data_IF_256743255258
#
_entry.id   IF_256743255258
#
_cell.length_a   1.000
_cell.length_b   1.000
_cell.length_c   1.000
_cell.angle_alpha   90.00
_cell.angle_beta   90.00
_cell.angle_gamma   90.00
#
_symmetry.space_group_name_H-M   'P 1'
#
loop_
_entity.id
_entity.type
_entity.pdbx_description
1 polymer ?
#
# COMPACT_ATOMS: atom_id res chain seq x y z
N UNK A 1 6.44 6.71 7.49
CA UNK A 1 5.65 6.07 7.50
C UNK A 1 4.50 5.00 7.07
N UNK A 2 4.27 3.69 7.47
CA UNK A 2 3.65 3.15 6.64
C UNK A 2 2.14 3.39 6.45
N UNK A 3 1.42 3.57 7.49
CA UNK A 3 -0.04 4.05 7.37
C UNK A 3 -0.40 5.23 6.86
N UNK A 4 0.44 6.41 6.47
CA UNK A 4 0.53 7.05 5.72
C UNK A 4 0.59 7.01 4.32
N UNK A 5 1.34 6.17 3.99
CA UNK A 5 1.35 5.79 2.49
C UNK A 5 0.32 4.98 1.71
N UNK A 6 0.19 4.04 2.81
CA UNK A 6 -1.56 3.24 2.40
C UNK A 6 -2.41 4.12 1.81
N UNK A 7 -2.99 4.41 3.35
CA UNK A 7 -3.79 6.35 3.30
C UNK A 7 -3.50 6.78 1.70
N UNK A 8 -2.25 6.97 1.13
CA UNK A 8 -2.29 7.81 0.37
C UNK A 8 -2.48 6.89 -1.14
N UNK A 9 -2.22 6.17 -1.06
CA UNK A 9 -2.61 4.86 -2.18
C UNK A 9 -4.53 4.87 -2.72
N UNK A 10 -4.60 4.46 -1.25
CA UNK A 10 -6.24 4.20 -1.09
C UNK A 10 -6.76 5.71 -1.32
N UNK A 11 -6.68 6.31 -1.42
CA UNK A 11 -6.72 8.09 -1.60
C UNK A 11 -6.72 8.32 -3.12
N UNK A 12 -5.90 7.72 -3.41
CA UNK A 12 -5.39 8.31 -5.40
C UNK A 12 -6.72 6.79 -5.52
N UNK A 13 -6.68 5.60 -5.07
CA UNK A 13 -7.49 4.50 -5.90
C UNK A 13 -9.29 5.41 -5.75
N UNK A 14 -9.78 5.80 -4.44
CA UNK A 14 -10.99 6.57 -4.55
C UNK A 14 -10.89 7.39 -5.42
N UNK A 15 -10.01 8.35 -5.63
CA UNK A 15 -9.79 9.63 -6.61
C UNK A 15 -9.74 9.40 -7.97
N UNK A 16 -10.21 7.94 -8.74
CA UNK A 16 -10.11 7.05 -9.47
C UNK A 16 -9.30 6.52 -10.44
N UNK A 17 -7.77 6.81 -9.76
CA UNK A 17 -6.77 5.96 -10.33
C UNK A 17 -6.54 4.87 -10.06
N UNK A 18 -5.86 4.10 -11.22
CA UNK A 18 -6.14 2.85 -11.70
C UNK A 18 -4.85 1.73 -10.99
N UNK A 19 -3.99 2.32 -10.50
CA UNK A 19 -2.98 1.92 -9.89
C UNK A 19 -1.39 2.89 -9.33
N UNK A 20 -0.76 2.14 -8.70
CA UNK A 20 0.43 2.93 -8.76
C UNK A 20 1.73 2.64 -8.92
N UNK A 21 2.50 3.70 -9.20
CA UNK A 21 4.22 3.79 -9.14
C UNK A 21 4.67 4.19 -8.75
N UNK A 22 5.42 2.97 -7.34
CA UNK A 22 6.22 3.12 -6.46
C UNK A 22 7.16 2.79 -6.27
N UNK A 23 8.58 3.49 -6.06
CA UNK A 23 10.11 2.81 -5.88
C UNK A 23 10.54 3.06 -3.99
N UNK A 24 10.77 3.62 -4.02
CA UNK A 24 11.66 4.04 -2.56
C UNK A 24 10.66 3.62 -1.91
N UNK A 25 9.37 3.74 -1.43
CA UNK A 25 8.45 3.45 -0.68
C UNK A 25 8.51 1.55 -0.51
N UNK A 26 8.74 1.14 -1.11
CA UNK A 26 8.77 -0.27 -1.52
C UNK A 26 10.47 -0.70 -0.96
N UNK A 27 11.38 -0.19 -2.23
CA UNK A 27 12.67 -0.94 -1.47
C UNK A 27 13.16 -0.47 -0.41
N UNK A 28 13.29 0.78 0.09
CA UNK A 28 13.71 0.99 1.11
C UNK A 28 13.38 0.53 2.48
N UNK A 29 12.04 -0.32 2.42
CA UNK A 29 11.04 -0.71 3.69
C UNK A 29 12.11 -1.82 4.07
N UNK A 30 11.98 -2.23 5.47
CA UNK A 30 12.93 -3.38 5.69
C UNK A 30 12.43 -4.81 5.35
N UNK A 31 10.82 -4.77 4.82
CA UNK A 31 10.62 -5.89 4.37
C UNK A 31 10.06 -5.97 3.22
N UNK A 32 10.66 -5.52 2.16
CA UNK A 32 10.02 -5.03 0.77
C UNK A 32 8.79 -6.07 0.78
N UNK A 33 8.66 -7.14 0.50
CA UNK A 33 8.11 -7.97 0.53
C UNK A 33 6.72 -8.03 0.93
N UNK A 34 6.58 -7.44 2.38
CA UNK A 34 5.35 -7.12 2.90
C UNK A 34 4.95 -5.84 2.45
N UNK A 35 5.85 -4.74 1.90
CA UNK A 35 5.02 -3.41 1.59
C UNK A 35 4.79 -3.57 0.88
N UNK A 36 5.40 -4.72 -0.66
CA UNK A 36 4.58 -5.10 -1.79
C UNK A 36 3.25 -5.82 -1.61
N UNK A 37 3.15 -6.41 -0.51
CA UNK A 37 2.04 -7.35 -0.67
C UNK A 37 1.15 -6.34 0.37
N UNK A 38 1.14 -5.38 1.24
CA UNK A 38 0.70 -4.33 2.04
C UNK A 38 -0.23 -3.78 0.73
N UNK A 39 0.57 -2.78 -0.44
CA UNK A 39 0.27 -2.07 -1.31
C UNK A 39 -0.56 -2.92 -2.48
N UNK A 40 -0.84 -4.27 -2.44
CA UNK A 40 -1.01 -5.23 -3.64
C UNK A 40 -2.60 -5.54 -2.93
N UNK A 41 -2.89 -5.84 -1.45
CA UNK A 41 -4.06 -5.59 -0.97
C UNK A 41 -5.20 -5.00 -1.16
N UNK A 42 -4.47 -3.57 -1.28
CA UNK A 42 -4.78 -2.01 -1.28
C UNK A 42 -5.59 -1.83 -2.53
N UNK A 43 -4.97 -2.40 -4.13
CA UNK A 43 -4.42 -2.19 -5.95
C UNK A 43 -5.47 -2.95 -6.19
N UNK A 44 -5.18 -4.10 -5.47
CA UNK A 44 -5.73 -5.02 -6.67
C UNK A 44 -7.32 -6.13 -5.27
N UNK A 45 -6.91 -5.85 -4.19
CA UNK A 45 -8.10 -6.45 -3.10
C UNK A 45 -9.36 -5.60 -2.53
N UNK A 46 -8.92 -4.19 -2.94
CA UNK A 46 -10.20 -3.14 -2.15
C UNK A 46 -9.89 -3.98 -0.58
N UNK A 47 -8.98 -3.43 0.02
CA UNK A 47 -8.38 -3.96 1.33
C UNK A 47 -8.53 -2.64 1.88
N UNK A 48 -9.11 -2.08 3.18
CA UNK A 48 -8.85 -1.05 3.82
C UNK A 48 -7.44 -0.44 4.45
N UNK A 49 -7.01 0.20 4.76
CA UNK A 49 -5.65 0.68 5.46
C UNK A 49 -5.38 0.05 6.65
N UNK A 50 -6.21 -0.37 7.32
CA UNK A 50 -6.20 -1.29 8.55
C UNK A 50 -5.87 -2.90 8.46
N UNK A 51 -6.60 -3.61 7.26
CA UNK A 51 -6.26 -4.89 6.71
C UNK A 51 -4.79 -5.02 6.09
N UNK A 52 -4.41 -3.68 5.10
CA UNK A 52 -3.32 -3.89 4.77
C UNK A 52 -2.29 -3.65 5.47
N UNK A 53 -2.33 -2.94 6.67
CA UNK A 53 -1.21 -2.68 7.89
C UNK A 53 -1.07 -4.09 8.54
N UNK A 54 -2.15 -5.24 8.21
CA UNK A 54 -1.87 -6.62 8.56
C UNK A 54 -0.76 -7.89 7.72
N UNK A 55 -0.85 -6.87 6.61
CA UNK A 55 0.68 -7.80 5.68
C UNK A 55 1.85 -7.54 6.77
N UNK A 56 2.16 -5.90 7.54
CA UNK A 56 3.16 -5.27 7.66
C UNK A 56 3.40 -6.26 9.52
N UNK A 57 2.85 -6.79 10.10
CA UNK A 57 2.98 -7.25 10.88
C UNK A 57 3.77 -8.58 11.69
#
# INVERSE_FOLDING_TARGET
DERALLTAVKEALDGGARGVAMGRNIWQHEDPRRMVAAVAAVVHGGATVEQALNELR
#
